data_IF_867835486331
#
_entry.id   IF_867835486331
#
_cell.length_a   1.000
_cell.length_b   1.000
_cell.length_c   1.000
_cell.angle_alpha   90.00
_cell.angle_beta   90.00
_cell.angle_gamma   90.00
#
_symmetry.space_group_name_H-M   'P 1'
#
loop_
_entity.id
_entity.type
_entity.pdbx_description
1 polymer ?
#
# COMPACT_ATOMS: atom_id res chain seq x y z
N UNK A 1 -26.78 25.97 -11.26
CA UNK A 1 -26.99 24.65 -10.95
C UNK A 1 -25.49 23.84 -11.12
N UNK A 2 -24.96 23.32 -10.39
CA UNK A 2 -23.56 23.00 -10.41
C UNK A 2 -23.59 21.60 -11.32
N UNK A 3 -23.31 21.32 -12.21
CA UNK A 3 -23.07 20.06 -12.93
C UNK A 3 -22.00 19.15 -12.44
N UNK A 4 -22.66 18.35 -11.57
CA UNK A 4 -22.26 16.82 -10.87
C UNK A 4 -21.07 16.39 -12.08
N UNK A 5 -20.04 16.60 -12.35
CA UNK A 5 -19.47 15.82 -13.10
C UNK A 5 -19.01 14.39 -12.23
N UNK A 6 -19.46 13.57 -12.59
CA UNK A 6 -19.17 11.94 -11.97
C UNK A 6 -18.23 11.48 -12.63
N UNK A 7 -17.12 11.45 -13.81
CA UNK A 7 -16.49 11.44 -14.54
C UNK A 7 -16.06 12.55 -14.69
N UNK A 8 -14.70 12.39 -15.04
CA UNK A 8 -13.50 13.88 -15.54
C UNK A 8 -12.69 13.58 -16.42
N UNK A 9 -12.50 13.41 -17.24
CA UNK A 9 -11.55 13.18 -18.40
C UNK A 9 -10.42 14.27 -19.12
N UNK A 10 -8.83 14.07 -18.32
CA UNK A 10 -8.47 14.89 -18.56
C UNK A 10 -7.02 14.02 -19.08
N UNK A 11 -6.90 12.78 -20.27
CA UNK A 11 -6.08 12.03 -21.02
C UNK A 11 -6.03 13.19 -22.07
N UNK A 12 -4.23 13.08 -21.90
CA UNK A 12 -3.45 13.81 -22.80
C UNK A 12 -3.13 15.05 -22.97
N UNK A 13 -3.15 15.87 -21.54
CA UNK A 13 -2.67 17.00 -21.24
C UNK A 13 -1.34 17.13 -20.79
N UNK A 14 -0.96 18.61 -21.47
CA UNK A 14 0.52 18.71 -20.91
C UNK A 14 1.02 19.15 -19.64
N UNK A 15 -0.19 19.13 -18.70
CA UNK A 15 0.09 20.07 -16.84
C UNK A 15 1.18 18.86 -16.16
N UNK A 16 1.67 19.66 -15.39
CA UNK A 16 2.63 19.29 -14.31
C UNK A 16 1.94 19.38 -13.51
N UNK A 17 0.68 19.21 -13.10
CA UNK A 17 0.33 20.06 -11.85
C UNK A 17 -1.29 19.86 -12.07
N UNK A 18 -2.16 19.44 -11.43
CA UNK A 18 -3.65 19.38 -11.03
C UNK A 18 -4.00 20.26 -10.11
N UNK A 19 -4.82 21.09 -9.99
CA UNK A 19 -4.73 22.08 -9.58
C UNK A 19 -5.67 21.16 -8.12
N UNK A 20 -5.72 21.73 -7.17
CA UNK A 20 -5.96 21.99 -5.57
C UNK A 20 -7.93 21.32 -5.71
N UNK A 21 -8.51 21.66 -5.95
CA UNK A 21 -9.82 22.23 -6.58
C UNK A 21 -10.26 21.07 -6.90
N UNK A 22 -9.72 20.01 -7.16
CA UNK A 22 -10.14 18.60 -7.73
C UNK A 22 -11.14 18.00 -6.43
N UNK A 23 -10.32 18.07 -5.24
CA UNK A 23 -10.62 17.59 -3.78
C UNK A 23 -11.71 18.11 -3.91
N UNK A 24 -12.31 19.36 -4.02
CA UNK A 24 -14.05 19.91 -3.84
C UNK A 24 -14.87 19.15 -5.18
N UNK A 25 -14.61 18.46 -5.62
CA UNK A 25 -15.35 18.12 -6.68
C UNK A 25 -16.10 16.55 -5.74
N UNK A 26 -16.88 16.85 -4.84
CA UNK A 26 -17.02 16.20 -4.11
C UNK A 26 -18.23 14.92 -4.98
N UNK A 27 -18.45 14.91 -5.83
CA UNK A 27 -19.43 13.78 -6.98
C UNK A 27 -18.40 12.90 -7.76
N UNK A 28 -17.40 13.76 -7.63
CA UNK A 28 -16.60 12.88 -8.63
C UNK A 28 -15.71 11.73 -8.64
N UNK A 29 -16.28 10.21 -9.24
CA UNK A 29 -15.90 9.23 -9.11
C UNK A 29 -14.84 8.55 -9.92
N UNK A 30 -14.75 9.48 -10.99
CA UNK A 30 -14.07 8.15 -12.48
C UNK A 30 -13.00 9.61 -12.73
N UNK A 31 -11.80 9.42 -12.59
CA UNK A 31 -10.70 10.56 -13.18
C UNK A 31 -9.68 10.23 -14.08
N UNK A 32 -9.57 10.38 -15.64
CA UNK A 32 -8.96 9.89 -16.53
C UNK A 32 -7.56 10.58 -16.54
N UNK A 33 -6.67 10.37 -16.51
CA UNK A 33 -5.31 10.92 -16.49
C UNK A 33 -4.23 10.59 -17.28
N UNK A 34 -4.39 9.10 -17.99
CA UNK A 34 -3.43 8.84 -19.31
C UNK A 34 -2.61 9.35 -20.03
N UNK A 35 -1.79 9.61 -20.73
CA UNK A 35 -1.29 10.17 -21.44
C UNK A 35 -0.94 12.00 -21.16
N UNK A 36 -0.39 12.06 -19.72
CA UNK A 36 -0.54 13.35 -18.96
C UNK A 36 0.81 13.38 -19.16
N UNK A 37 1.99 13.37 -19.81
CA UNK A 37 3.12 12.72 -19.72
C UNK A 37 4.06 13.71 -19.08
N UNK A 38 3.85 15.00 -18.57
CA UNK A 38 4.70 15.96 -17.75
C UNK A 38 4.09 15.82 -16.22
N UNK A 39 2.74 15.33 -16.20
CA UNK A 39 1.94 14.86 -15.06
C UNK A 39 3.17 14.27 -13.58
N UNK A 40 3.77 15.56 -12.95
CA UNK A 40 4.64 14.91 -12.03
C UNK A 40 3.83 14.28 -10.51
N UNK A 41 2.74 14.43 -9.82
CA UNK A 41 2.03 14.23 -9.06
C UNK A 41 0.54 14.46 -8.79
N UNK A 42 -0.19 13.46 -8.22
CA UNK A 42 -1.88 12.98 -8.32
C UNK A 42 -2.48 14.44 -7.26
N UNK A 43 -3.20 15.15 -6.96
CA UNK A 43 -4.30 16.32 -6.40
C UNK A 43 -4.37 15.05 -5.00
N UNK A 44 -5.03 15.63 -4.29
CA UNK A 44 -5.61 14.84 -3.40
C UNK A 44 -6.97 14.72 -3.70
N UNK A 45 -8.07 13.70 -2.98
CA UNK A 45 -8.50 13.30 -3.87
C UNK A 45 -9.75 13.27 -3.34
N UNK A 46 -10.96 13.69 -4.16
CA UNK A 46 -12.28 13.97 -3.23
C UNK A 46 -13.15 12.68 -2.78
N UNK A 47 -13.64 12.79 -1.77
CA UNK A 47 -14.34 11.41 -1.23
C UNK A 47 -14.51 10.64 -1.64
N UNK A 48 -16.19 10.65 -3.37
CA UNK A 48 -16.22 9.63 -3.78
C UNK A 48 -15.12 9.37 -4.80
N UNK A 49 -14.53 9.49 -4.97
CA UNK A 49 -13.39 9.33 -6.21
C UNK A 49 -12.94 8.02 -5.94
N UNK A 50 -13.35 6.71 -6.50
CA UNK A 50 -12.47 5.10 -6.62
C UNK A 50 -12.27 4.70 -7.74
N UNK A 51 -12.54 5.29 -9.00
CA UNK A 51 -11.30 4.82 -9.97
C UNK A 51 -10.85 6.05 -11.16
N UNK A 52 -9.25 5.31 -11.03
CA UNK A 52 -8.58 6.42 -11.59
C UNK A 52 -7.72 5.93 -12.65
N UNK A 53 -7.44 6.39 -13.93
CA UNK A 53 -6.52 6.33 -14.99
C UNK A 53 -5.47 6.80 -15.05
N UNK A 54 -4.26 6.30 -14.56
CA UNK A 54 -3.14 7.20 -14.67
C UNK A 54 -2.00 6.37 -14.95
N UNK A 55 -0.93 6.91 -15.41
CA UNK A 55 0.71 6.13 -15.85
C UNK A 55 1.75 5.76 -14.49
N UNK A 56 0.90 4.30 -14.80
CA UNK A 56 1.10 3.70 -13.56
C UNK A 56 2.83 3.26 -13.48
N UNK A 57 3.32 3.66 -14.90
CA UNK A 57 4.68 2.96 -15.14
C UNK A 57 5.77 4.26 -14.31
N UNK A 58 4.95 5.45 -14.37
CA UNK A 58 5.71 6.39 -13.45
C UNK A 58 5.51 6.42 -11.82
N UNK A 59 6.75 6.04 -11.31
CA UNK A 59 6.69 6.09 -9.93
C UNK A 59 6.46 6.72 -9.36
N UNK A 60 6.41 7.93 -9.71
CA UNK A 60 6.10 9.30 -8.84
C UNK A 60 4.71 9.53 -9.13
N UNK A 61 3.85 8.77 -9.92
CA UNK A 61 2.30 8.82 -9.70
C UNK A 61 2.13 7.83 -8.98
N UNK A 62 2.26 6.35 -8.75
CA UNK A 62 2.05 5.45 -8.11
C UNK A 62 2.08 6.15 -5.99
N UNK A 63 3.74 6.64 -6.24
CA UNK A 63 3.98 7.22 -4.97
C UNK A 63 2.76 8.12 -4.39
N UNK A 64 2.58 8.98 -5.29
CA UNK A 64 1.17 10.00 -4.89
C UNK A 64 -0.08 9.48 -4.72
N UNK A 65 -0.58 8.55 -5.85
CA UNK A 65 -1.70 7.27 -5.34
C UNK A 65 -1.55 7.41 -3.62
N UNK A 66 -0.42 6.30 -3.17
CA UNK A 66 -0.44 5.97 -2.25
C UNK A 66 -0.57 6.63 -1.25
N UNK A 67 0.19 7.64 -1.43
CA UNK A 67 0.15 8.68 -0.18
C UNK A 67 -1.20 9.71 0.03
N UNK A 68 -1.86 9.71 -0.93
CA UNK A 68 -3.19 10.43 -1.26
C UNK A 68 -4.23 9.31 -0.13
N UNK A 69 -3.83 8.23 -0.15
CA UNK A 69 -5.05 6.73 0.13
C UNK A 69 -4.50 7.24 1.45
N UNK A 70 -3.28 7.16 2.19
CA UNK A 70 -3.18 6.57 3.49
C UNK A 70 -3.63 8.58 4.70
N UNK A 71 -4.02 9.26 3.81
CA UNK A 71 -4.77 10.46 4.23
C UNK A 71 -5.93 10.37 4.24
N UNK A 72 -6.45 9.37 3.24
CA UNK A 72 -8.21 8.84 3.44
C UNK A 72 -8.25 8.18 5.02
N UNK A 73 -7.87 8.51 6.06
CA UNK A 73 -8.48 7.45 7.12
C UNK A 73 -9.68 6.78 6.96
N UNK A 74 -9.74 5.66 7.15
CA UNK A 74 -11.09 4.77 7.46
C UNK A 74 -11.73 5.33 8.17
N UNK A 75 -12.94 5.51 7.73
CA UNK A 75 -14.29 6.22 8.35
C UNK A 75 -14.04 4.67 10.20
N UNK A 76 -13.50 5.17 11.36
CA UNK A 76 -13.81 4.23 12.30
C UNK A 76 -14.88 4.57 13.15
N UNK A 77 -15.91 3.97 12.74
CA UNK A 77 -16.96 3.90 13.85
C UNK A 77 -17.40 2.30 13.92
N UNK A 78 -17.20 1.47 13.14
CA UNK A 78 -17.33 0.00 13.35
C UNK A 78 -15.75 -0.84 13.82
N UNK A 79 -15.40 -1.48 15.13
CA UNK A 79 -14.39 -1.85 15.56
C UNK A 79 -14.35 -3.28 15.38
N UNK A 80 -14.61 -3.65 13.97
CA UNK A 80 -14.14 -5.51 13.85
C UNK A 80 -14.37 -5.58 12.10
N UNK A 81 -13.98 -4.68 11.38
CA UNK A 81 -13.91 -4.79 10.19
C UNK A 81 -12.92 -3.50 9.41
N UNK A 82 -11.74 -3.55 9.21
CA UNK A 82 -11.60 -2.20 8.55
C UNK A 82 -11.91 -2.53 6.84
N UNK A 83 -13.21 -1.51 6.64
CA UNK A 83 -13.27 -1.42 4.88
C UNK A 83 -12.24 -0.48 4.66
N UNK A 84 -11.12 -1.08 3.85
CA UNK A 84 -10.09 -0.72 3.21
C UNK A 84 -10.81 0.62 1.48
N UNK A 85 -10.11 1.43 1.53
CA UNK A 85 -10.73 2.34 0.76
C UNK A 85 -10.00 1.20 -0.81
N UNK A 86 -11.05 1.39 -1.71
CA UNK A 86 -9.68 0.67 -2.86
C UNK A 86 -9.73 1.70 -4.02
N UNK A 87 -8.56 1.76 -4.80
CA UNK A 87 -9.15 2.98 -5.93
C UNK A 87 -8.34 1.70 -7.24
N UNK A 88 -9.82 1.81 -8.03
CA UNK A 88 -9.40 1.00 -9.43
C UNK A 88 -8.88 1.82 -10.60
N UNK A 89 -8.24 0.82 -11.40
CA UNK A 89 -7.75 1.42 -12.96
C UNK A 89 -7.62 0.68 -13.84
N UNK A 90 -8.42 0.66 -15.09
CA UNK A 90 -8.25 -0.16 -15.87
C UNK A 90 -7.33 -0.56 -16.68
N UNK A 91 -7.47 -1.81 -17.19
CA UNK A 91 -5.96 -2.59 -17.33
C UNK A 91 -4.43 -2.15 -17.61
N UNK A 92 -3.91 -2.42 -16.62
CA UNK A 92 -2.05 -2.10 -17.21
C UNK A 92 -1.28 -3.35 -16.54
N UNK A 93 -0.34 -3.86 -16.36
CA UNK A 93 0.76 -4.36 -15.73
C UNK A 93 0.40 -4.09 -14.56
N UNK A 94 0.97 -4.82 -13.62
CA UNK A 94 1.37 -4.57 -12.38
C UNK A 94 2.58 -3.49 -11.72
N UNK A 95 2.44 -2.47 -11.77
CA UNK A 95 3.37 -1.36 -12.09
C UNK A 95 4.46 -1.48 -11.15
N UNK A 96 5.75 -1.54 -12.14
CA UNK A 96 7.14 -1.96 -11.88
C UNK A 96 7.90 -0.52 -10.91
N UNK A 97 6.83 -0.11 -10.24
CA UNK A 97 7.33 1.00 -9.08
C UNK A 97 7.06 -0.37 -7.43
N UNK A 98 6.35 -1.33 -7.08
CA UNK A 98 6.54 -2.45 -6.03
C UNK A 98 7.64 -3.05 -6.14
N UNK A 99 8.32 -3.53 -5.40
CA UNK A 99 9.13 -3.70 -4.85
C UNK A 99 9.00 -5.33 -4.91
N UNK A 100 8.07 -5.79 -4.68
CA UNK A 100 7.61 -6.97 -4.97
C UNK A 100 6.36 -7.28 -5.91
N UNK A 101 6.87 -7.59 -6.66
CA UNK A 101 5.95 -8.34 -7.76
C UNK A 101 5.57 -9.65 -8.37
N UNK A 102 4.66 -10.57 -8.00
CA UNK A 102 4.04 -11.84 -8.29
C UNK A 102 2.84 -12.40 -9.04
N UNK A 103 2.43 -13.85 -8.72
CA UNK A 103 1.55 -14.51 -9.35
C UNK A 103 1.17 -15.56 -8.30
N UNK A 104 -0.04 -15.73 -7.62
CA UNK A 104 0.10 -16.24 -6.82
C UNK A 104 -1.63 -16.40 -5.78
N UNK A 105 -1.90 -17.05 -5.09
CA UNK A 105 -2.90 -17.38 -3.99
C UNK A 105 -2.59 -16.92 -2.50
N UNK A 106 -1.39 -15.93 -2.43
CA UNK A 106 -0.70 -15.35 -1.50
C UNK A 106 0.41 -14.73 -1.56
N UNK A 107 0.90 -14.00 -0.91
CA UNK A 107 2.12 -13.40 -0.73
C UNK A 107 3.15 -13.28 0.41
N UNK A 108 4.36 -13.57 0.54
CA UNK A 108 4.96 -13.53 1.89
C UNK A 108 5.83 -12.29 1.44
N UNK A 109 5.94 -11.58 2.32
CA UNK A 109 6.91 -10.47 2.41
C UNK A 109 7.84 -10.55 3.76
N UNK A 110 9.26 -11.00 3.41
CA UNK A 110 10.67 -11.02 4.53
C UNK A 110 10.65 -8.90 4.65
N UNK A 111 9.77 -8.84 6.16
CA UNK A 111 10.07 -7.46 6.73
C UNK A 111 11.53 -7.42 7.19
N UNK A 112 12.29 -6.01 6.62
CA UNK A 112 13.41 -5.89 6.88
C UNK A 112 13.71 -5.61 8.69
N UNK A 113 15.08 -5.21 8.93
CA UNK A 113 15.23 -5.02 10.53
C UNK A 113 14.78 -3.51 10.43
N UNK A 114 14.12 -3.52 11.90
CA UNK A 114 13.17 -2.06 12.18
C UNK A 114 12.92 -1.78 10.82
N UNK A 115 12.12 -2.10 10.17
CA UNK A 115 10.58 -2.13 8.98
C UNK A 115 10.02 -0.75 9.73
N UNK A 116 9.43 -0.90 11.27
CA UNK A 116 8.45 -0.15 11.78
C UNK A 116 9.10 0.64 12.26
N UNK A 117 9.07 2.12 11.46
CA UNK A 117 9.09 3.32 12.15
C UNK A 117 8.29 4.28 12.58
N UNK A 118 8.23 4.76 13.95
CA UNK A 118 6.71 5.17 14.50
C UNK A 118 6.91 6.96 13.87
N UNK A 119 5.40 7.39 13.52
CA UNK A 119 4.77 8.30 12.63
C UNK A 119 5.21 8.03 11.17
N UNK A 120 6.20 7.38 10.75
CA UNK A 120 7.01 7.28 9.58
C UNK A 120 6.23 6.38 8.47
N UNK A 121 6.23 4.93 8.97
CA UNK A 121 5.39 3.81 8.46
C UNK A 121 3.61 4.43 7.87
N UNK A 122 3.49 4.14 7.09
CA UNK A 122 2.42 4.58 6.40
C UNK A 122 1.57 3.05 6.10
N UNK A 123 1.86 2.73 5.93
CA UNK A 123 1.23 1.03 5.64
C UNK A 123 1.86 0.15 4.54
N UNK A 124 1.56 -1.11 3.98
CA UNK A 124 1.87 -1.45 2.83
C UNK A 124 0.71 -1.03 1.79
N UNK A 125 1.64 -0.88 0.72
CA UNK A 125 0.90 -0.36 -0.40
C UNK A 125 0.68 -1.31 -1.15
N UNK A 126 -0.45 -2.36 -1.26
CA UNK A 126 -0.67 -3.55 -2.25
C UNK A 126 -1.93 -3.37 -3.62
N UNK A 127 -1.09 -3.73 -4.86
CA UNK A 127 -2.38 -4.12 -6.04
C UNK A 127 -2.18 -5.41 -6.28
N UNK A 128 -3.77 -5.68 -6.97
CA UNK A 128 -3.50 -6.81 -8.16
C UNK A 128 -4.60 -6.89 -9.12
N UNK A 129 -4.34 -7.62 -9.73
CA UNK A 129 -5.14 -7.85 -11.18
C UNK A 129 -6.54 -8.22 -10.48
N UNK A 130 -7.80 -8.10 -10.85
CA UNK A 130 -8.99 -9.27 -11.23
C UNK A 130 -10.23 -8.23 -10.76
N UNK A 131 -11.31 -9.40 -10.18
CA UNK A 131 -11.97 -9.08 -9.49
C UNK A 131 -12.08 -8.58 -7.76
N UNK A 132 -12.32 -7.69 -7.34
CA UNK A 132 -12.22 -7.15 -5.91
C UNK A 132 -12.91 -8.07 -5.24
N UNK A 133 -12.22 -8.61 -4.07
CA UNK A 133 -12.35 -9.81 -2.95
C UNK A 133 -11.84 -9.16 -1.85
N UNK A 134 -12.21 -9.70 -0.62
CA UNK A 134 -11.79 -9.31 0.70
C UNK A 134 -10.71 -10.05 0.75
N UNK A 135 -9.47 -9.93 1.15
CA UNK A 135 -8.36 -10.71 1.65
C UNK A 135 -8.08 -10.93 3.07
N UNK A 136 -6.84 -12.04 3.13
CA UNK A 136 -6.59 -11.87 4.84
C UNK A 136 -5.09 -11.45 4.90
N UNK A 137 -4.68 -10.64 6.18
CA UNK A 137 -3.09 -10.09 5.61
C UNK A 137 -3.17 -10.75 7.20
N UNK A 138 -2.04 -11.59 7.34
CA UNK A 138 -1.20 -11.77 8.77
C UNK A 138 0.00 -11.00 8.78
N UNK A 139 0.57 -11.28 10.30
CA UNK A 139 1.66 -10.63 10.88
C UNK A 139 2.37 -11.43 11.11
N UNK A 140 3.36 -12.50 11.18
CA UNK A 140 3.75 -13.34 11.79
C UNK A 140 5.05 -13.13 12.48
N UNK A 141 5.23 -13.42 13.98
CA UNK A 141 6.83 -13.02 14.23
C UNK A 141 7.57 -14.12 14.21
N UNK A 142 8.94 -13.76 14.71
CA UNK A 142 9.59 -14.82 14.84
C UNK A 142 9.35 -15.81 15.38
N UNK A 143 9.70 -17.04 15.01
CA UNK A 143 9.19 -18.48 15.86
C UNK A 143 10.08 -18.71 17.27
N UNK A 144 9.73 -18.61 18.57
CA UNK A 144 10.17 -18.48 20.05
C UNK A 144 10.45 -17.72 20.79
N UNK A 145 9.34 -16.20 20.07
CA UNK A 145 9.11 -15.07 20.74
C UNK A 145 7.72 -15.23 21.96
N UNK A 146 6.93 -16.37 21.50
CA UNK A 146 6.02 -16.50 22.76
C UNK A 146 4.71 -15.32 22.33
N UNK A 147 4.64 -14.66 21.04
CA UNK A 147 3.88 -13.68 20.42
C UNK A 147 3.05 -14.61 19.30
N UNK A 148 1.22 -13.67 19.85
CA UNK A 148 0.43 -14.56 18.61
C UNK A 148 0.82 -14.61 17.20
N UNK A 149 -0.02 -15.11 16.28
CA UNK A 149 -0.11 -15.01 14.95
C UNK A 149 -0.81 -14.10 14.96
N UNK A 150 -1.04 -12.80 14.51
CA UNK A 150 -1.85 -11.60 14.33
C UNK A 150 -2.66 -11.84 13.20
N UNK A 151 -3.82 -11.48 12.84
CA UNK A 151 -4.70 -12.01 11.52
C UNK A 151 -5.98 -10.82 11.74
N UNK A 152 -6.13 -10.85 10.07
CA UNK A 152 -6.84 -9.82 10.15
C UNK A 152 -7.62 -9.81 8.74
N UNK A 153 -8.99 -9.86 8.59
CA UNK A 153 -9.50 -9.58 7.66
C UNK A 153 -9.87 -8.84 7.15
N UNK A 154 -9.50 -8.13 5.43
CA UNK A 154 -9.72 -6.83 5.28
C UNK A 154 -10.63 -6.64 4.29
N UNK A 155 -11.74 -6.08 5.05
CA UNK A 155 -13.20 -5.82 3.55
C UNK A 155 -12.72 -5.34 2.63
N UNK A 156 -12.77 -5.22 1.23
CA UNK A 156 -12.36 -4.37 0.33
C UNK A 156 -14.18 -3.80 0.14
N UNK A 157 -13.89 -2.12 -0.36
CA UNK A 157 -15.50 -1.77 -0.67
C UNK A 157 -14.76 -0.91 -1.80
N UNK A 158 -15.17 -1.20 -2.94
CA UNK A 158 -16.02 -0.20 -4.27
C UNK A 158 -16.52 -0.96 -5.57
N UNK A 159 -16.92 -0.53 -6.06
CA UNK A 159 -17.43 -1.22 -7.20
C UNK A 159 -16.53 -1.27 -8.46
N UNK A 160 -15.81 -2.48 -8.96
CA UNK A 160 -14.85 -2.60 -9.34
C UNK A 160 -15.89 -2.33 -10.86
N UNK A 161 -15.89 -1.83 -11.88
CA UNK A 161 -16.52 -1.58 -13.02
C UNK A 161 -16.51 -3.12 -13.94
N UNK A 162 -14.96 -3.57 -13.81
CA UNK A 162 -14.54 -4.54 -14.58
C UNK A 162 -13.93 -5.56 -14.06
N UNK A 163 -13.93 -6.63 -14.52
CA UNK A 163 -13.29 -8.22 -13.87
C UNK A 163 -12.01 -7.92 -14.00
N UNK A 164 -11.10 -7.43 -15.10
CA UNK A 164 -9.58 -6.66 -15.41
C UNK A 164 -8.76 -5.72 -14.73
N UNK A 165 -9.68 -5.40 -13.93
CA UNK A 165 -9.03 -3.76 -13.65
C UNK A 165 -7.95 -4.01 -12.38
N UNK A 166 -7.18 -3.31 -12.03
CA UNK A 166 -5.87 -3.22 -10.70
C UNK A 166 -6.66 -3.01 -9.83
N UNK A 167 -6.63 -2.79 -8.52
CA UNK A 167 -6.78 -2.78 -7.45
C UNK A 167 -5.89 -2.00 -6.63
N UNK A 168 -5.35 -1.17 -6.43
CA UNK A 168 -5.23 -0.48 -5.41
C UNK A 168 -5.66 0.35 -3.60
N UNK A 169 -4.89 -0.01 -3.02
CA UNK A 169 -5.37 -0.27 -1.47
C UNK A 169 -4.17 -0.68 -0.62
N UNK A 170 -4.07 0.55 0.77
CA UNK A 170 -3.39 0.57 1.51
C UNK A 170 -3.74 -0.29 2.87
N UNK A 171 -2.68 -1.07 3.36
CA UNK A 171 -2.94 -1.85 4.68
C UNK A 171 -2.31 -1.11 5.69
N UNK A 172 -3.34 -0.61 6.80
CA UNK A 172 -2.31 0.21 7.83
C UNK A 172 -2.09 -1.07 8.53
N UNK A 173 -0.92 -0.49 9.57
CA UNK A 173 -0.39 -1.17 11.20
C UNK A 173 -1.61 -1.43 12.32
N UNK A 174 -2.51 -0.11 12.17
CA UNK A 174 -2.97 0.21 12.87
C UNK A 174 -4.33 -0.68 13.71
N UNK A 175 -4.75 -1.54 12.21
CA UNK A 175 -5.76 -2.65 12.44
C UNK A 175 -5.02 -3.89 12.18
N UNK A 176 -3.94 -4.46 11.89
CA UNK A 176 -3.41 -5.53 11.79
C UNK A 176 -2.68 -5.69 12.99
N UNK A 177 -2.51 -4.80 13.88
CA UNK A 177 -1.21 -5.12 14.97
C UNK A 177 -2.36 -4.90 16.30
N UNK A 178 -2.15 -5.67 17.04
CA UNK A 178 -2.73 -6.08 18.32
C UNK A 178 -1.81 -6.06 19.24
N UNK A 179 -1.85 -5.50 20.25
CA UNK A 179 -0.36 -4.96 21.25
C UNK A 179 -1.20 -5.62 22.40
N UNK A 180 -2.16 -5.98 22.79
CA UNK A 180 -3.15 -7.19 23.68
C UNK A 180 -2.45 -8.43 23.39
N UNK A 181 -2.20 -8.46 22.18
CA UNK A 181 -1.50 -9.92 21.98
C UNK A 181 -0.26 -10.27 21.67
N UNK A 182 0.49 -8.78 21.99
CA UNK A 182 1.87 -8.73 21.45
C UNK A 182 2.86 -9.55 22.59
N UNK A 183 2.50 -9.80 23.47
CA UNK A 183 3.46 -9.86 24.93
C UNK A 183 4.65 -8.98 25.45
N UNK A 184 4.33 -7.88 24.95
CA UNK A 184 5.31 -6.72 25.48
C UNK A 184 6.42 -6.46 24.00
N UNK A 185 6.04 -7.10 23.20
CA UNK A 185 6.98 -6.88 21.95
C UNK A 185 6.54 -6.11 21.17
N UNK A 186 7.19 -5.42 19.80
CA UNK A 186 6.47 -4.43 19.19
C UNK A 186 6.74 -4.80 17.37
N UNK A 187 5.96 -4.04 16.75
CA UNK A 187 5.71 -4.55 15.28
C UNK A 187 7.13 -4.92 14.90
N UNK A 188 8.05 -4.31 14.80
CA UNK A 188 9.42 -4.91 14.65
C UNK A 188 10.07 -6.27 14.81
N UNK A 189 9.25 -6.89 15.71
CA UNK A 189 9.54 -8.55 16.42
C UNK A 189 9.15 -9.38 15.24
N UNK A 190 8.17 -9.00 14.48
CA UNK A 190 7.53 -9.33 13.32
C UNK A 190 8.65 -9.49 11.89
N UNK A 191 8.69 -10.82 11.76
CA UNK A 191 9.42 -11.06 10.30
C UNK A 191 8.33 -11.18 8.93
N UNK A 192 7.46 -11.51 8.90
CA UNK A 192 7.11 -11.63 7.69
C UNK A 192 5.58 -11.06 8.02
N UNK A 193 4.95 -10.46 6.45
CA UNK A 193 3.64 -10.02 6.29
C UNK A 193 3.24 -11.41 5.44
N UNK A 194 2.25 -12.14 5.56
CA UNK A 194 1.52 -12.78 4.36
C UNK A 194 -0.11 -11.98 4.46
N UNK A 195 -0.01 -11.72 2.76
CA UNK A 195 -1.16 -11.70 2.45
C UNK A 195 -2.31 -12.44 1.65
N UNK A 196 -3.47 -13.27 1.81
CA UNK A 196 -4.23 -14.32 0.77
C UNK A 196 -5.25 -13.68 0.24
N UNK A 197 -5.28 -13.91 -0.80
CA UNK A 197 -5.72 -13.45 -1.82
C UNK A 197 -7.25 -14.01 -2.03
N UNK A 198 -7.09 -15.77 -1.59
CA UNK A 198 -7.81 -16.71 -1.83
C UNK A 198 -7.80 -17.50 -3.24
N UNK A 199 -7.46 -16.43 -4.62
CA UNK A 199 -7.69 -17.09 -5.90
C UNK A 199 -6.35 -16.80 -6.32
N UNK A 200 -5.47 -16.81 -7.18
CA UNK A 200 -4.36 -16.62 -8.56
C UNK A 200 -4.63 -15.30 -8.71
N UNK A 201 -3.69 -14.75 -8.08
CA UNK A 201 -3.76 -12.73 -8.40
C UNK A 201 -2.12 -12.28 -9.25
N UNK A 202 -2.15 -11.72 -10.06
CA UNK A 202 -1.19 -10.94 -10.15
C UNK A 202 -0.85 -10.05 -9.34
N UNK A 203 -0.09 -9.26 -8.73
CA UNK A 203 0.04 -8.77 -7.40
C UNK A 203 1.54 -7.70 -7.32
N UNK A 204 1.52 -6.66 -6.62
CA UNK A 204 2.28 -5.52 -6.33
C UNK A 204 2.52 -5.31 -4.86
N UNK A 205 3.45 -5.74 -4.36
CA UNK A 205 3.53 -5.02 -2.76
C UNK A 205 4.68 -4.23 -2.36
N UNK A 206 4.93 -3.13 -1.62
CA UNK A 206 5.68 -2.61 -1.10
C UNK A 206 5.38 -1.53 0.28
N UNK A 207 6.28 -1.88 1.38
CA UNK A 207 6.12 -0.71 2.24
C UNK A 207 6.35 0.54 2.21
N UNK A 208 5.08 1.22 2.48
CA UNK A 208 4.94 2.60 2.32
C UNK A 208 5.44 3.46 3.44
N UNK A 209 6.63 4.82 3.62
CA UNK A 209 6.87 5.67 4.80
C UNK A 209 6.52 7.41 4.00
N UNK A 210 6.51 7.69 4.87
CA UNK A 210 6.37 9.37 4.45
C UNK A 210 7.39 10.20 4.13
N UNK A 211 8.78 9.31 4.52
CA UNK A 211 10.07 9.90 3.61
C UNK A 211 10.49 8.84 3.86
N UNK A 212 11.23 8.43 2.47
CA UNK A 212 11.61 6.87 2.22
C UNK A 212 13.12 7.00 2.36
N UNK A 213 14.05 7.83 3.00
CA UNK A 213 15.66 8.06 3.02
C UNK A 213 15.69 7.37 4.25
N UNK A 214 14.39 7.00 5.13
CA UNK A 214 14.77 6.47 6.83
C UNK A 214 15.37 4.91 6.07
N UNK A 215 14.55 4.28 5.41
CA UNK A 215 14.55 3.25 4.81
C UNK A 215 16.46 2.96 4.56
N UNK A 216 17.06 3.66 4.18
CA UNK A 216 18.37 3.43 3.94
C UNK A 216 19.27 3.49 5.05
N UNK A 217 18.63 3.87 6.16
CA UNK A 217 19.44 3.70 7.28
C UNK A 217 19.69 2.40 8.14
N UNK A 218 18.02 2.20 8.12
CA UNK A 218 17.78 0.51 8.23
C UNK A 218 18.69 -0.08 7.64
N UNK A 219 19.03 -0.01 6.14
CA UNK A 219 19.67 -0.99 5.65
C UNK A 219 21.27 -1.25 5.78
N UNK A 220 21.23 0.47 5.81
CA UNK A 220 22.67 0.81 6.31
C UNK A 220 23.43 0.07 7.70
N UNK A 221 22.47 0.26 8.65
CA UNK A 221 22.76 -0.44 9.60
C UNK A 221 22.63 -1.87 9.88
N UNK A 222 22.38 -2.55 9.71
CA UNK A 222 22.31 -4.05 9.34
C UNK A 222 23.58 -4.63 8.82
N UNK A 223 23.69 -4.34 7.67
CA UNK A 223 25.59 -4.21 6.70
C UNK A 223 26.84 -3.64 8.02
N UNK A 224 26.86 -3.32 8.93
CA UNK A 224 27.68 -2.72 10.17
C UNK A 224 27.08 -4.22 10.86
N UNK A 225 26.03 -4.24 11.14
CA UNK A 225 25.74 -5.45 12.48
C UNK A 225 26.08 -6.81 11.80
N UNK A 226 25.80 -7.06 10.30
CA UNK A 226 26.72 -8.74 10.12
C UNK A 226 28.14 -8.50 9.43
N UNK A 227 28.54 -7.13 9.50
CA UNK A 227 30.00 -7.41 8.91
C UNK A 227 30.85 -7.42 10.55
N UNK A 228 30.12 -6.78 12.03
CA UNK A 228 30.98 -7.17 12.91
C UNK A 228 31.05 -8.19 13.67
N UNK A 229 29.76 -8.97 13.51
CA UNK A 229 29.13 -10.26 13.73
C UNK A 229 30.17 -11.61 12.88
N UNK A 230 30.53 -11.53 11.19
CA UNK A 230 31.37 -12.27 10.93
C UNK A 230 33.08 -11.78 11.39
N UNK A 231 33.30 -10.60 11.73
CA UNK A 231 34.94 -10.19 12.45
C UNK A 231 35.20 -11.17 13.37
N UNK A 232 33.77 -11.26 14.66
CA UNK A 232 34.28 -11.78 15.78
C UNK A 232 34.29 -13.42 15.94
N UNK A 233 33.82 -14.08 14.41
CA UNK A 233 34.39 -15.48 14.26
C UNK A 233 35.79 -16.01 14.01
N UNK A 234 36.74 -14.75 13.59
CA UNK A 234 37.69 -15.86 12.95
C UNK A 234 39.26 -15.05 14.00
N UNK A 235 38.77 -15.14 15.22
CA UNK A 235 40.21 -15.15 16.52
C UNK A 235 40.31 -16.57 16.77
N UNK A 236 39.59 -17.69 16.62
CA UNK A 236 39.85 -18.48 17.99
C UNK A 236 40.26 -20.46 17.16
N UNK A 237 41.24 -20.44 17.04
CA UNK A 237 41.88 -21.42 16.44
C UNK A 237 43.60 -21.45 16.22
#
# INVERSE_FOLDING_TARGET
MLILFKKLNLMDNNFEYLPRSIAQLGALEYLHLSDCKRLIQLPEFPQQLHTIDADWSNSSICNSLFQNISLLHPDTSDSHSLSLRVFTSRPKNIPSWFHLRGTGTSVLVNLPMNWYVTDNFLGFAVCYSGELIDITAHLIPLCDAGMSLMTQKLALSNHAEYLDDINFFLVPLGGLWDASKANGKTPNDCEIICLFFGEMKEFGVRLLYKDEAELCIGIRKSRYEEASCSSSKKQRS
#
